data_IF_878311957107
#
_entry.id   IF_878311957107
#
_cell.length_a   1.000
_cell.length_b   1.000
_cell.length_c   1.000
_cell.angle_alpha   90.00
_cell.angle_beta   90.00
_cell.angle_gamma   90.00
#
_symmetry.space_group_name_H-M   'P 1'
#
loop_
_entity.id
_entity.type
_entity.pdbx_description
1 polymer ?
#
# COMPACT_ATOMS: atom_id res chain seq x y z
N UNK A 1 -2.12 1.87 -50.37
CA UNK A 1 -1.96 2.54 -49.44
C UNK A 1 -2.29 1.76 -47.86
N UNK A 2 -1.04 1.25 -47.05
CA UNK A 2 -1.15 0.57 -46.30
C UNK A 2 -2.33 1.56 -44.76
N UNK A 3 -3.27 1.10 -44.89
CA UNK A 3 -4.25 1.25 -43.92
C UNK A 3 -4.05 0.75 -42.67
N UNK A 4 -3.32 1.86 -41.87
CA UNK A 4 -3.44 0.94 -40.48
C UNK A 4 -1.97 0.83 -39.66
N UNK A 5 -0.95 1.40 -40.26
CA UNK A 5 0.09 1.83 -40.22
C UNK A 5 0.34 2.96 -39.28
N UNK A 6 0.41 2.76 -38.04
CA UNK A 6 0.83 4.72 -37.11
C UNK A 6 1.99 5.39 -37.99
N UNK A 7 1.75 6.72 -37.61
CA UNK A 7 2.80 7.39 -38.77
C UNK A 7 4.18 7.57 -37.38
N UNK A 8 5.07 7.43 -38.49
CA UNK A 8 6.46 7.25 -37.67
C UNK A 8 6.74 8.70 -37.16
N UNK A 9 5.99 9.90 -37.48
CA UNK A 9 6.62 11.15 -37.00
C UNK A 9 6.61 11.20 -35.95
N UNK A 10 7.65 12.08 -34.76
CA UNK A 10 8.38 12.15 -33.87
C UNK A 10 7.05 12.17 -32.42
N UNK A 11 6.89 11.37 -31.71
CA UNK A 11 5.58 11.46 -30.41
C UNK A 11 6.67 11.83 -29.21
N UNK A 12 5.74 13.27 -28.71
CA UNK A 12 6.56 13.31 -27.39
C UNK A 12 5.41 13.21 -26.20
N UNK A 13 6.48 12.53 -25.16
CA UNK A 13 5.03 11.68 -24.30
C UNK A 13 5.70 11.69 -22.86
N UNK A 14 4.96 12.07 -21.87
CA UNK A 14 5.12 12.11 -20.60
C UNK A 14 4.96 10.77 -20.35
N UNK A 15 6.21 10.44 -19.31
CA UNK A 15 5.65 8.71 -19.31
C UNK A 15 5.74 8.54 -17.67
N UNK A 16 4.82 8.21 -16.84
CA UNK A 16 4.75 8.10 -15.40
C UNK A 16 4.72 7.32 -14.80
N UNK A 17 6.12 6.44 -14.04
CA UNK A 17 5.98 5.16 -13.85
C UNK A 17 5.77 5.12 -12.04
N UNK A 18 5.11 3.99 -12.00
CA UNK A 18 4.75 4.18 -10.50
C UNK A 18 5.04 2.72 -9.93
N UNK A 19 6.02 2.24 -9.11
CA UNK A 19 6.74 1.97 -8.55
C UNK A 19 6.03 1.30 -7.32
N UNK A 20 5.05 0.62 -6.64
CA UNK A 20 4.17 -0.28 -5.45
C UNK A 20 5.22 -0.85 -4.54
N UNK A 21 5.88 -2.18 -5.45
CA UNK A 21 6.31 -3.24 -3.82
C UNK A 21 6.82 -3.92 -4.94
N UNK A 22 7.49 -4.55 -4.50
CA UNK A 22 8.01 -6.10 -5.11
C UNK A 22 7.53 -7.40 -4.03
N UNK A 23 7.66 -8.42 -4.06
CA UNK A 23 7.43 -9.40 -3.16
C UNK A 23 8.43 -10.50 -3.76
N UNK A 24 8.84 -11.69 -2.50
CA UNK A 24 9.75 -12.78 -2.77
C UNK A 24 10.57 -12.34 -3.50
N UNK A 25 11.80 -11.36 -3.23
CA UNK A 25 12.65 -10.97 -3.93
C UNK A 25 13.57 -12.32 -3.35
N UNK A 26 14.84 -12.24 -4.80
CA UNK A 26 15.79 -13.71 -4.53
C UNK A 26 16.65 -13.02 -3.20
N UNK A 27 17.22 -13.59 -2.11
CA UNK A 27 18.43 -13.09 -1.02
C UNK A 27 19.30 -12.78 -2.10
N UNK A 28 20.21 -11.72 -1.60
CA UNK A 28 21.45 -11.60 -2.14
C UNK A 28 22.30 -11.17 -0.67
N UNK A 29 22.11 -11.01 -0.14
CA UNK A 29 22.99 -10.98 1.09
C UNK A 29 23.29 -12.43 1.94
N UNK A 30 24.29 -12.53 2.43
CA UNK A 30 25.09 -13.36 3.10
C UNK A 30 24.08 -13.55 4.52
N UNK A 31 23.04 -13.31 5.25
CA UNK A 31 22.16 -13.13 6.16
C UNK A 31 20.51 -13.90 5.42
N UNK A 32 20.49 -13.50 4.01
CA UNK A 32 19.46 -14.36 3.69
C UNK A 32 18.41 -13.02 3.00
N UNK A 33 18.79 -12.04 3.04
CA UNK A 33 17.33 -10.71 2.72
C UNK A 33 18.75 -10.00 1.16
N UNK A 34 17.93 -8.66 1.21
CA UNK A 34 18.09 -8.39 0.55
C UNK A 34 18.36 -6.13 1.02
N UNK A 35 18.93 -5.52 0.53
CA UNK A 35 18.54 -3.85 0.59
C UNK A 35 18.30 -3.61 -0.64
N UNK A 36 16.87 -3.69 -1.07
CA UNK A 36 16.54 -3.41 -2.60
C UNK A 36 16.25 -1.52 -2.83
N UNK A 37 16.98 -1.60 -4.19
CA UNK A 37 16.28 -0.28 -4.63
C UNK A 37 15.89 -0.26 -6.15
N UNK A 38 15.07 0.56 -6.50
CA UNK A 38 14.82 1.08 -8.11
C UNK A 38 15.70 1.47 -8.84
N UNK A 39 15.92 0.64 -9.99
CA UNK A 39 16.74 1.54 -11.46
C UNK A 39 15.63 1.97 -12.30
N UNK A 40 15.61 2.68 -13.33
CA UNK A 40 15.10 3.11 -14.47
C UNK A 40 15.58 3.65 -15.38
N UNK A 41 15.50 3.47 -16.48
CA UNK A 41 16.09 3.34 -17.87
C UNK A 41 14.86 3.21 -19.10
N UNK A 42 15.14 4.92 -19.76
CA UNK A 42 14.07 5.10 -20.09
C UNK A 42 15.02 6.04 -21.13
N UNK A 43 15.09 5.91 -22.73
CA UNK A 43 16.00 6.86 -23.70
C UNK A 43 17.62 6.98 -22.99
N UNK A 44 17.61 8.63 -22.74
CA UNK A 44 18.29 9.11 -22.20
C UNK A 44 18.61 9.20 -20.70
N UNK A 45 17.50 8.82 -19.86
CA UNK A 45 16.96 9.11 -18.69
C UNK A 45 17.78 7.61 -18.01
N UNK A 46 18.37 7.58 -16.84
CA UNK A 46 18.72 6.84 -16.13
C UNK A 46 18.55 7.32 -14.76
N UNK A 47 17.71 6.45 -13.79
CA UNK A 47 17.24 6.99 -13.03
C UNK A 47 17.85 5.65 -11.67
N UNK A 48 18.50 6.10 -10.89
CA UNK A 48 18.99 4.96 -9.44
C UNK A 48 18.56 5.47 -8.80
N UNK A 49 17.23 4.98 -7.19
CA UNK A 49 17.53 5.20 -6.43
C UNK A 49 17.82 4.48 -5.20
N UNK A 50 19.06 5.21 -5.31
CA UNK A 50 20.39 4.37 -4.28
C UNK A 50 20.29 4.63 -3.34
N UNK A 51 19.78 5.86 -2.75
CA UNK A 51 19.60 6.62 -1.36
C UNK A 51 18.72 6.41 -0.91
N UNK A 52 17.30 5.68 -1.48
CA UNK A 52 16.01 5.11 -0.84
C UNK A 52 16.17 3.87 -0.86
N UNK A 53 17.34 3.26 -0.77
CA UNK A 53 17.37 1.55 -0.80
C UNK A 53 16.75 0.97 0.50
N UNK A 54 15.40 0.16 0.58
CA UNK A 54 14.73 -0.36 1.61
C UNK A 54 15.66 -1.50 2.52
N UNK A 55 16.03 -1.53 3.88
CA UNK A 55 17.28 -2.62 4.30
C UNK A 55 16.24 -3.44 4.62
N UNK A 56 17.19 -5.06 4.59
CA UNK A 56 16.94 -6.05 5.02
C UNK A 56 15.33 -7.05 4.45
N UNK A 57 15.27 -6.37 3.45
CA UNK A 57 13.21 -6.60 2.87
C UNK A 57 13.52 -7.29 1.95
N UNK A 58 12.67 -8.33 1.73
CA UNK A 58 12.49 -8.99 0.05
C UNK A 58 11.15 -9.05 -0.39
N UNK A 59 10.41 -8.04 0.53
CA UNK A 59 9.27 -7.44 0.34
C UNK A 59 9.27 -5.55 0.29
N UNK A 60 9.64 -5.84 0.09
CA UNK A 60 9.95 -4.17 -0.04
C UNK A 60 8.32 -3.37 -1.00
N UNK A 61 8.05 -2.31 0.22
CA UNK A 61 7.04 -1.16 -0.46
C UNK A 61 7.61 0.33 -0.79
N UNK A 62 7.99 0.43 -2.21
CA UNK A 62 8.40 1.06 -2.32
C UNK A 62 7.82 2.53 -2.14
N UNK A 63 6.45 2.34 -3.19
CA UNK A 63 5.46 3.52 -3.38
C UNK A 63 6.24 5.04 -3.65
N UNK A 64 6.96 4.53 -5.15
CA UNK A 64 7.16 6.17 -5.31
C UNK A 64 6.76 5.78 -7.04
N UNK A 65 6.53 7.32 -7.55
CA UNK A 65 6.25 7.94 -9.23
C UNK A 65 7.87 8.06 -9.40
N UNK A 66 7.80 7.96 -10.78
CA UNK A 66 8.66 9.14 -11.43
C UNK A 66 8.35 8.97 -13.15
N UNK A 67 8.54 10.44 -13.00
CA UNK A 67 8.04 11.58 -14.42
C UNK A 67 9.23 11.47 -15.53
N UNK A 68 9.38 11.08 -16.62
CA UNK A 68 10.88 10.73 -17.47
C UNK A 68 9.72 11.32 -18.94
N UNK A 69 10.28 12.06 -19.57
CA UNK A 69 9.94 12.79 -20.80
C UNK A 69 10.36 11.63 -21.62
N UNK A 70 9.62 11.02 -23.27
CA UNK A 70 10.26 10.15 -23.87
C UNK A 70 10.15 10.52 -25.60
N UNK A 71 10.56 10.53 -26.47
CA UNK A 71 10.25 10.93 -27.77
C UNK A 71 10.32 9.38 -28.49
N UNK A 72 8.58 9.04 -29.14
CA UNK A 72 8.68 7.72 -29.77
C UNK A 72 8.99 8.05 -31.32
N UNK A 73 9.65 6.74 -31.73
CA UNK A 73 9.78 5.39 -31.54
C UNK A 73 11.14 5.47 -31.11
N UNK A 74 11.98 6.52 -30.88
CA UNK A 74 13.49 6.58 -30.18
C UNK A 74 13.62 5.61 -29.34
N UNK A 75 12.93 6.47 -28.14
CA UNK A 75 12.93 6.11 -26.84
C UNK A 75 11.70 5.50 -26.09
N UNK A 76 11.58 3.69 -27.00
CA UNK A 76 10.42 3.30 -26.73
C UNK A 76 10.53 2.22 -25.78
N UNK A 77 11.94 1.16 -25.23
CA UNK A 77 11.55 0.36 -24.75
C UNK A 77 12.18 1.18 -23.06
N UNK A 78 11.27 0.99 -22.11
CA UNK A 78 11.64 1.66 -20.90
C UNK A 78 12.45 -0.12 -19.74
N UNK A 79 13.05 0.32 -19.32
CA UNK A 79 13.43 -1.03 -18.36
C UNK A 79 13.60 -0.32 -17.07
N UNK A 80 13.30 -1.01 -16.07
CA UNK A 80 13.03 -1.04 -14.66
C UNK A 80 13.29 -2.72 -13.88
N UNK A 81 14.88 -1.95 -13.47
CA UNK A 81 15.43 -2.88 -12.12
C UNK A 81 15.30 -2.71 -10.84
N UNK A 82 15.57 -3.67 -9.98
CA UNK A 82 15.52 -4.01 -8.62
C UNK A 82 17.08 -4.42 -8.58
N UNK A 83 17.82 -3.57 -7.75
CA UNK A 83 19.07 -3.88 -7.24
C UNK A 83 18.94 -4.14 -5.86
N UNK A 84 20.15 -5.08 -5.09
CA UNK A 84 20.51 -4.88 -4.19
C UNK A 84 21.60 -3.88 -3.67
N UNK A 85 21.82 -3.40 -2.63
CA UNK A 85 22.67 -1.86 -2.41
C UNK A 85 23.40 -2.69 -1.34
N UNK A 86 24.94 -2.90 -1.93
CA UNK A 86 25.91 -3.18 -0.73
C UNK A 86 26.49 -2.22 -0.31
N UNK A 87 27.04 -2.18 0.97
CA UNK A 87 27.98 -1.47 1.72
C UNK A 87 29.18 -1.04 0.71
N UNK A 88 29.99 -2.24 0.14
CA UNK A 88 31.18 -2.64 0.15
C UNK A 88 31.24 -3.59 -1.55
N UNK A 89 31.62 -2.83 -2.65
CA UNK A 89 31.46 -3.67 -3.83
C UNK A 89 30.59 -2.64 -4.73
N UNK A 90 30.24 -3.99 -5.80
CA UNK A 90 29.21 -3.50 -6.96
C UNK A 90 27.82 -3.60 -6.17
N UNK A 91 27.02 -2.73 -5.98
CA UNK A 91 25.07 -3.42 -5.95
C UNK A 91 24.73 -4.70 -7.09
N UNK A 92 24.37 -5.50 -6.25
CA UNK A 92 24.19 -7.01 -7.41
C UNK A 92 22.53 -6.52 -7.99
N UNK A 93 22.03 -6.70 -9.24
CA UNK A 93 21.27 -6.76 -10.07
C UNK A 93 20.28 -8.25 -9.64
N UNK A 94 19.18 -7.82 -8.85
CA UNK A 94 18.34 -8.72 -8.30
C UNK A 94 17.63 -9.33 -9.74
N UNK A 95 16.83 -8.47 -10.46
CA UNK A 95 16.07 -8.67 -11.22
C UNK A 95 15.59 -7.93 -12.24
N UNK A 96 15.13 -7.45 -13.78
CA UNK A 96 14.70 -6.53 -14.48
C UNK A 96 13.52 -7.00 -15.07
N UNK A 97 12.85 -6.02 -15.52
CA UNK A 97 11.92 -6.08 -16.46
C UNK A 97 12.13 -5.20 -17.89
N UNK A 98 11.55 -5.33 -18.70
CA UNK A 98 11.65 -4.46 -20.03
C UNK A 98 10.46 -4.50 -20.69
N UNK A 99 9.88 -3.19 -20.85
CA UNK A 99 8.70 -2.67 -21.61
C UNK A 99 8.47 -1.79 -22.53
N UNK A 100 8.30 -2.30 -23.98
CA UNK A 100 8.04 -1.27 -25.03
C UNK A 100 6.58 -0.61 -24.86
N UNK A 101 7.49 0.18 -24.79
CA UNK A 101 5.71 1.72 -24.50
C UNK A 101 5.32 2.20 -25.98
N UNK A 102 5.99 1.96 -27.02
CA UNK A 102 5.52 2.44 -28.28
C UNK A 102 4.30 1.75 -28.98
N UNK A 103 4.38 0.04 -28.65
CA UNK A 103 3.43 -0.80 -28.63
C UNK A 103 2.44 -0.89 -27.75
N UNK A 104 2.72 -0.53 -26.57
CA UNK A 104 1.23 0.19 -25.94
C UNK A 104 0.80 1.27 -26.34
N UNK A 105 1.61 2.16 -26.62
CA UNK A 105 1.12 3.35 -26.94
C UNK A 105 0.09 3.22 -27.98
N UNK A 106 0.77 2.67 -29.29
CA UNK A 106 -0.04 2.87 -30.79
C UNK A 106 -1.20 1.55 -30.54
N UNK A 107 -1.31 0.70 -29.57
CA UNK A 107 -1.95 -0.48 -28.87
C UNK A 107 -3.68 0.18 -28.88
N UNK A 108 -4.73 -0.53 -30.00
CA UNK A 108 -5.92 -0.62 -29.75
C UNK A 108 -6.44 -0.49 -28.67
N UNK A 109 -5.96 -1.05 -27.39
CA UNK A 109 -6.51 -1.27 -25.92
C UNK A 109 -5.94 -0.13 -25.62
N UNK A 110 -5.76 1.28 -25.94
CA UNK A 110 -5.50 2.51 -25.47
C UNK A 110 -4.82 1.96 -23.96
N UNK A 111 -3.70 1.51 -23.86
CA UNK A 111 -2.41 1.25 -22.85
C UNK A 111 -1.77 2.83 -22.10
N UNK A 112 -2.24 3.81 -22.46
CA UNK A 112 -1.55 4.97 -22.15
C UNK A 112 -1.97 5.24 -21.11
N UNK A 113 -3.01 5.39 -20.57
CA UNK A 113 -3.77 5.54 -19.14
C UNK A 113 -4.93 4.81 -18.68
N UNK A 114 -5.00 3.76 -17.50
CA UNK A 114 -6.11 2.34 -17.04
C UNK A 114 -7.15 3.57 -17.22
N UNK A 115 -8.49 2.63 -17.70
CA UNK A 115 -9.51 3.21 -17.35
C UNK A 115 -10.41 2.81 -15.73
N UNK A 116 -10.08 3.85 -14.83
CA UNK A 116 -10.66 3.46 -13.55
C UNK A 116 -12.18 3.03 -13.40
N UNK A 117 -12.41 2.09 -12.20
CA UNK A 117 -13.31 1.70 -11.93
C UNK A 117 -14.66 2.64 -11.68
N UNK A 118 -13.98 3.65 -11.21
CA UNK A 118 -15.43 4.75 -11.01
C UNK A 118 -14.65 6.13 -11.23
N UNK A 119 -15.64 7.29 -11.62
CA UNK A 119 -15.19 8.21 -11.60
C UNK A 119 -14.96 9.46 -10.69
N UNK A 120 -14.10 9.92 -10.43
CA UNK A 120 -14.22 10.68 -9.00
C UNK A 120 -13.51 12.30 -9.28
N UNK A 121 -13.88 13.32 -9.31
CA UNK A 121 -13.31 14.51 -9.06
C UNK A 121 -12.51 15.08 -8.36
N UNK A 122 -12.58 14.21 -6.98
CA UNK A 122 -12.14 14.78 -5.93
C UNK A 122 -11.89 13.54 -4.50
N UNK A 123 -10.82 13.44 -3.88
CA UNK A 123 -10.37 11.87 -3.03
C UNK A 123 -9.44 11.19 -3.94
N UNK A 124 -9.35 10.45 -2.82
CA UNK A 124 -8.28 9.38 -3.18
C UNK A 124 -8.00 8.78 -4.78
N UNK A 125 -9.35 8.89 -4.83
CA UNK A 125 -10.01 7.99 -6.34
C UNK A 125 -10.02 9.25 -7.58
N UNK A 126 -9.48 10.24 -7.34
CA UNK A 126 -9.77 11.31 -8.69
C UNK A 126 -9.18 10.59 -9.96
N UNK A 127 -10.08 11.17 -10.84
CA UNK A 127 -9.72 10.56 -11.99
C UNK A 127 -8.60 11.46 -12.37
N UNK A 128 -8.01 10.64 -13.49
CA UNK A 128 -6.17 10.53 -13.21
C UNK A 128 -5.93 10.88 -15.02
N UNK A 129 -7.05 10.34 -15.87
CA UNK A 129 -6.50 10.91 -17.31
C UNK A 129 -6.88 12.34 -17.62
N UNK A 130 -6.08 13.19 -18.67
CA UNK A 130 -6.77 14.49 -18.72
C UNK A 130 -7.82 14.69 -19.40
N UNK A 131 -7.85 13.27 -20.12
CA UNK A 131 -9.27 13.61 -20.61
C UNK A 131 -10.53 12.93 -19.93
N UNK A 132 -11.91 13.41 -19.80
CA UNK A 132 -12.70 12.63 -19.38
C UNK A 132 -13.10 11.77 -20.26
N UNK A 133 -14.13 11.07 -19.32
CA UNK A 133 -14.89 9.44 -19.91
C UNK A 133 -15.12 9.93 -21.25
N UNK A 134 -16.23 11.17 -21.38
CA UNK A 134 -17.30 11.19 -22.46
C UNK A 134 -16.00 11.61 -23.74
N UNK A 135 -15.18 12.14 -23.49
CA UNK A 135 -14.26 12.90 -24.67
C UNK A 135 -13.94 11.75 -25.36
N UNK A 136 -12.74 10.75 -24.43
CA UNK A 136 -12.36 9.15 -24.92
C UNK A 136 -13.37 8.69 -25.80
N UNK A 137 -14.60 8.27 -24.78
CA UNK A 137 -15.56 7.37 -25.27
C UNK A 137 -15.81 8.05 -26.93
N UNK A 138 -16.22 9.68 -27.10
CA UNK A 138 -16.21 10.44 -28.42
C UNK A 138 -14.73 9.89 -28.89
N UNK A 139 -13.90 9.64 -28.68
CA UNK A 139 -12.96 9.72 -29.88
C UNK A 139 -12.43 8.34 -30.27
N UNK A 140 -12.78 7.50 -29.32
CA UNK A 140 -13.04 5.94 -29.18
C UNK A 140 -14.13 5.80 -30.65
N UNK A 141 -15.05 5.77 -30.88
CA UNK A 141 -16.05 5.89 -31.33
C UNK A 141 -15.55 6.58 -32.71
N UNK A 142 -15.37 7.59 -32.68
CA UNK A 142 -14.82 8.44 -34.30
C UNK A 142 -13.37 7.77 -34.61
N UNK A 143 -12.26 7.11 -33.96
CA UNK A 143 -11.49 6.07 -34.25
C UNK A 143 -12.24 4.53 -35.35
N UNK A 144 -13.09 4.18 -34.57
CA UNK A 144 -13.72 2.86 -34.60
C UNK A 144 -14.61 2.72 -35.74
N UNK A 145 -15.34 4.36 -36.06
CA UNK A 145 -16.01 4.54 -36.91
C UNK A 145 -17.32 3.67 -36.64
N UNK A 146 -17.54 3.95 -35.23
CA UNK A 146 -19.14 3.43 -34.20
C UNK A 146 -20.13 5.02 -34.50
N UNK A 147 -21.04 4.62 -34.75
CA UNK A 147 -22.34 5.46 -34.70
C UNK A 147 -22.43 5.95 -33.02
N UNK A 148 -22.67 6.94 -32.65
CA UNK A 148 -22.52 7.93 -31.50
C UNK A 148 -20.91 7.94 -30.68
N UNK A 149 -20.88 8.74 -29.45
CA UNK A 149 -22.26 8.12 -28.43
C UNK A 149 -22.76 9.19 -28.00
N UNK A 150 -24.35 8.81 -28.20
CA UNK A 150 -25.81 9.47 -27.96
C UNK A 150 -26.45 9.40 -26.59
N UNK A 151 -26.21 10.78 -25.99
CA UNK A 151 -26.16 10.93 -24.61
C UNK A 151 -28.35 11.16 -24.28
N UNK A 152 -28.58 9.99 -24.00
CA UNK A 152 -30.21 10.29 -23.69
C UNK A 152 -30.85 10.49 -22.67
N UNK A 153 -31.93 11.39 -22.30
CA UNK A 153 -32.69 11.00 -21.21
C UNK A 153 -32.75 9.59 -20.28
N UNK A 154 -32.85 10.23 -18.81
CA UNK A 154 -32.99 9.22 -17.94
C UNK A 154 -31.90 8.00 -17.89
N UNK A 155 -30.75 8.88 -18.01
CA UNK A 155 -29.11 8.26 -18.12
C UNK A 155 -29.18 6.71 -18.58
N UNK A 156 -29.15 7.35 -19.78
CA UNK A 156 -28.99 6.58 -21.43
C UNK A 156 -27.79 6.76 -21.90
N UNK A 157 -26.95 6.32 -22.62
CA UNK A 157 -25.89 5.99 -23.28
C UNK A 157 -26.20 4.88 -24.50
N UNK A 158 -26.21 5.51 -25.73
CA UNK A 158 -26.34 5.01 -27.28
C UNK A 158 -24.99 4.42 -27.99
N UNK A 159 -24.13 3.52 -28.22
CA UNK A 159 -23.15 3.59 -28.73
C UNK A 159 -23.39 2.16 -30.38
N UNK A 160 -23.52 2.65 -31.39
CA UNK A 160 -23.89 1.53 -32.09
C UNK A 160 -25.11 1.25 -31.85
N UNK A 161 -25.16 -0.33 -31.85
CA UNK A 161 -26.62 -1.11 -31.46
C UNK A 161 -27.14 -1.34 -30.14
N UNK A 162 -25.85 -1.20 -29.42
CA UNK A 162 -25.94 -0.86 -27.46
C UNK A 162 -26.52 0.36 -27.05
N UNK A 163 -27.10 0.00 -25.40
CA UNK A 163 -27.58 1.05 -24.98
C UNK A 163 -27.28 0.59 -23.76
N UNK A 164 -26.38 1.50 -22.88
CA UNK A 164 -26.20 1.43 -21.58
C UNK A 164 -26.81 2.61 -20.48
N UNK A 165 -26.63 1.94 -19.30
CA UNK A 165 -27.45 3.01 -18.26
C UNK A 165 -26.66 3.40 -17.31
N UNK A 166 -26.58 4.39 -16.64
CA UNK A 166 -25.90 4.38 -15.12
C UNK A 166 -26.28 5.73 -14.34
N UNK A 167 -25.21 6.10 -13.45
CA UNK A 167 -25.60 7.24 -12.58
C UNK A 167 -25.66 9.08 -13.62
N UNK A 168 -26.54 9.31 -13.28
CA UNK A 168 -26.23 10.88 -13.95
C UNK A 168 -26.05 12.38 -13.14
N UNK A 169 -25.48 11.53 -11.72
CA UNK A 169 -25.20 12.77 -10.59
C UNK A 169 -24.00 12.62 -10.26
N UNK A 170 -22.67 13.45 -9.60
CA UNK A 170 -21.55 13.67 -9.29
C UNK A 170 -21.90 14.56 -8.18
N UNK A 171 -21.01 13.68 -7.02
CA UNK A 171 -20.91 14.68 -6.22
C UNK A 171 -20.11 15.55 -5.90
N UNK A 172 -19.58 16.86 -5.63
CA UNK A 172 -18.31 17.84 -5.46
C UNK A 172 -17.89 17.41 -4.13
N UNK A 173 -16.78 18.46 -3.60
CA UNK A 173 -15.85 18.43 -2.47
C UNK A 173 -16.56 18.98 -1.40
N UNK A 174 -17.58 19.72 -1.63
CA UNK A 174 -18.80 20.42 -0.83
C UNK A 174 -20.35 19.71 -0.68
N UNK A 175 -20.43 18.42 -1.32
CA UNK A 175 -21.29 17.40 -1.25
C UNK A 175 -22.25 18.14 -2.34
N UNK A 176 -22.41 18.77 -2.96
CA UNK A 176 -23.36 19.05 -3.95
C UNK A 176 -23.36 17.94 -4.68
N UNK A 177 -24.36 18.08 -5.49
CA UNK A 177 -24.87 17.06 -6.83
C UNK A 177 -24.98 17.65 -8.12
N UNK A 178 -24.28 17.57 -8.82
CA UNK A 178 -23.86 18.09 -10.05
C UNK A 178 -24.36 16.78 -10.96
N UNK A 179 -25.16 17.39 -12.27
CA UNK A 179 -25.40 16.54 -13.39
C UNK A 179 -24.20 16.42 -14.26
N UNK A 180 -24.00 15.13 -14.87
CA UNK A 180 -22.77 14.66 -15.15
C UNK A 180 -23.15 12.93 -16.51
N UNK A 181 -22.69 12.96 -17.43
CA UNK A 181 -22.23 12.15 -18.03
C UNK A 181 -21.02 11.23 -18.00
N UNK A 182 -20.50 11.89 -17.39
CA UNK A 182 -18.99 10.84 -17.41
C UNK A 182 -19.03 9.22 -16.69
N UNK A 183 -20.24 9.39 -16.27
CA UNK A 183 -20.55 7.75 -15.19
C UNK A 183 -20.87 6.96 -16.32
N UNK A 184 -21.71 7.45 -17.60
CA UNK A 184 -22.66 6.61 -18.40
C UNK A 184 -21.08 6.25 -19.69
N UNK A 185 -20.36 7.23 -19.75
CA UNK A 185 -19.58 7.02 -20.59
C UNK A 185 -18.44 6.64 -20.51
N UNK A 186 -18.10 6.44 -18.76
CA UNK A 186 -16.93 5.21 -18.16
C UNK A 186 -17.28 3.93 -18.35
N UNK A 187 -18.96 3.78 -18.06
CA UNK A 187 -19.82 2.73 -18.14
C UNK A 187 -19.31 1.88 -19.67
N UNK A 188 -19.63 2.71 -20.44
CA UNK A 188 -19.46 2.12 -21.75
C UNK A 188 -17.71 1.62 -22.00
N UNK A 189 -17.02 2.34 -21.55
CA UNK A 189 -15.74 2.23 -21.47
C UNK A 189 -15.18 1.00 -20.82
N UNK A 190 -15.28 0.81 -20.25
CA UNK A 190 -15.45 -0.35 -19.37
C UNK A 190 -15.95 -1.75 -19.86
N UNK A 191 -17.04 -1.75 -20.74
CA UNK A 191 -17.45 -2.58 -21.82
C UNK A 191 -17.43 -2.30 -22.89
N UNK A 192 -15.89 -1.99 -23.56
CA UNK A 192 -15.87 -1.33 -24.76
C UNK A 192 -15.55 -2.47 -25.44
N UNK A 193 -14.82 -3.53 -25.03
CA UNK A 193 -15.02 -4.52 -25.95
C UNK A 193 -16.50 -5.57 -25.71
N UNK A 194 -17.29 -5.16 -25.55
CA UNK A 194 -19.02 -5.55 -26.33
C UNK A 194 -19.67 -4.69 -27.54
N UNK A 195 -18.58 -3.77 -28.10
CA UNK A 195 -18.85 -2.75 -29.12
C UNK A 195 -18.91 -3.88 -30.33
N UNK A 196 -20.12 -4.11 -31.53
CA UNK A 196 -19.61 -4.70 -32.38
C UNK A 196 -18.19 -3.94 -33.48
N UNK A 197 -17.47 -4.59 -33.91
CA UNK A 197 -16.21 -4.62 -34.94
C UNK A 197 -15.13 -3.61 -34.31
N UNK A 198 -15.41 -2.63 -33.21
CA UNK A 198 -14.43 -2.03 -32.77
C UNK A 198 -14.15 -2.32 -31.48
N UNK A 199 -14.56 -3.08 -30.43
CA UNK A 199 -14.72 -3.20 -29.21
C UNK A 199 -13.08 -4.00 -29.25
N UNK A 200 -12.46 -3.84 -28.10
CA UNK A 200 -11.45 -4.55 -27.08
C UNK A 200 -11.20 -4.17 -26.20
N UNK A 201 -10.26 -4.89 -24.83
CA UNK A 201 -10.55 -4.45 -23.95
C UNK A 201 -9.53 -3.41 -23.80
N UNK A 202 -9.97 -2.29 -22.45
CA UNK A 202 -8.67 -1.27 -22.86
C UNK A 202 -8.44 -1.28 -21.12
N UNK A 203 -6.89 -0.79 -20.84
CA UNK A 203 -5.70 -0.74 -20.37
C UNK A 203 -5.65 -1.99 -19.77
N UNK A 204 -5.76 -3.18 -20.43
CA UNK A 204 -5.24 -4.58 -19.72
C UNK A 204 -3.97 -4.87 -20.40
N UNK A 205 -2.64 -5.02 -20.20
CA UNK A 205 -1.12 -5.48 -20.34
C UNK A 205 -0.72 -6.19 -19.36
N UNK A 206 -1.10 -7.09 -19.36
CA UNK A 206 -0.57 -8.20 -17.79
C UNK A 206 1.03 -8.79 -18.35
N UNK A 207 1.70 -8.38 -17.83
CA UNK A 207 3.12 -9.15 -18.16
C UNK A 207 3.93 -9.94 -16.82
N UNK A 208 3.95 -11.21 -17.50
CA UNK A 208 4.31 -12.15 -16.41
C UNK A 208 5.25 -12.45 -16.79
N UNK A 209 6.63 -12.51 -16.54
CA UNK A 209 7.89 -12.97 -16.53
C UNK A 209 8.30 -14.06 -15.98
N UNK A 210 8.45 -15.53 -16.38
CA UNK A 210 8.44 -16.50 -15.66
C UNK A 210 9.63 -17.07 -14.67
N UNK A 211 10.37 -16.19 -14.88
CA UNK A 211 11.66 -15.97 -13.55
C UNK A 211 11.11 -16.00 -11.82
N UNK A 212 11.76 -17.00 -11.09
CA UNK A 212 11.88 -17.21 -9.94
C UNK A 212 12.32 -16.29 -8.95
N UNK A 213 12.54 -15.02 -9.74
CA UNK A 213 13.45 -14.10 -9.06
C UNK A 213 12.77 -12.98 -7.96
N UNK A 214 11.34 -13.55 -8.04
CA UNK A 214 10.34 -12.35 -7.23
C UNK A 214 9.60 -11.72 -7.99
N UNK A 215 8.71 -10.80 -7.59
CA UNK A 215 7.35 -9.81 -8.37
C UNK A 215 7.21 -8.64 -7.97
N UNK A 216 7.94 -7.53 -9.26
CA UNK A 216 7.75 -6.30 -9.06
C UNK A 216 5.68 -5.64 -9.83
N UNK A 217 5.28 -5.17 -8.73
CA UNK A 217 4.13 -4.41 -9.12
C UNK A 217 3.89 -3.18 -8.97
N UNK A 218 3.80 -2.63 -10.23
CA UNK A 218 4.11 -1.33 -10.80
C UNK A 218 2.66 -1.53 -12.26
N UNK A 219 2.87 0.21 -12.15
CA UNK A 219 2.29 0.67 -13.26
C UNK A 219 2.53 1.43 -14.31
N UNK A 220 2.37 1.97 -15.71
CA UNK A 220 2.90 3.13 -16.35
C UNK A 220 1.75 3.65 -16.95
N UNK A 221 1.87 5.48 -16.62
CA UNK A 221 0.90 5.96 -17.36
C UNK A 221 1.94 6.37 -18.09
N UNK A 222 1.00 6.62 -19.86
CA UNK A 222 1.67 7.77 -20.74
C UNK A 222 0.77 8.78 -21.73
N UNK A 223 1.38 10.20 -21.03
CA UNK A 223 0.41 11.14 -21.22
C UNK A 223 0.84 11.73 -22.62
N UNK A 224 0.79 11.72 -23.72
CA UNK A 224 0.82 12.15 -24.91
C UNK A 224 1.05 14.58 -24.78
N UNK A 225 1.87 14.99 -25.16
CA UNK A 225 2.24 16.28 -24.54
C UNK A 225 2.21 17.29 -26.18
N UNK A 226 0.72 16.44 -27.19
CA UNK A 226 0.16 17.69 -27.59
C UNK A 226 -0.98 17.88 -26.72
N UNK A 227 -1.29 16.77 -26.11
CA UNK A 227 -2.77 17.07 -25.06
C UNK A 227 -2.84 17.85 -23.58
N UNK A 228 -3.59 18.03 -22.98
CA UNK A 228 -3.92 19.43 -21.61
C UNK A 228 -2.98 17.80 -20.62
N UNK A 229 -2.06 18.77 -20.09
CA UNK A 229 -0.68 18.35 -19.29
C UNK A 229 -1.62 17.31 -18.12
N UNK A 230 -1.07 16.22 -17.21
CA UNK A 230 -2.06 15.21 -16.34
C UNK A 230 -1.58 16.46 -15.25
N UNK A 231 -2.57 15.76 -14.40
CA UNK A 231 -2.57 16.01 -12.97
C UNK A 231 -0.92 15.58 -11.96
N UNK A 232 -1.04 16.15 -10.77
CA UNK A 232 0.13 15.62 -10.00
C UNK A 232 0.06 14.18 -10.54
N UNK A 233 1.19 13.66 -9.52
CA UNK A 233 1.31 11.92 -9.26
C UNK A 233 0.15 11.86 -8.58
N UNK A 234 -0.17 10.20 -8.42
CA UNK A 234 -0.50 10.14 -7.17
C UNK A 234 0.41 9.58 -6.16
N UNK A 235 -0.03 9.84 -5.03
CA UNK A 235 0.59 9.68 -3.27
C UNK A 235 0.60 8.33 -3.70
N UNK A 236 1.41 7.69 -3.66
CA UNK A 236 1.50 6.18 -3.17
C UNK A 236 2.73 5.26 -2.18
N UNK A 237 3.08 6.76 -1.52
CA UNK A 237 3.97 6.74 -0.80
C UNK A 237 3.57 5.76 0.63
N UNK A 238 4.48 4.41 1.16
CA UNK A 238 3.63 3.83 2.35
C UNK A 238 2.99 4.73 3.41
N UNK A 239 2.02 4.57 3.62
CA UNK A 239 1.63 4.64 5.29
C UNK A 239 2.56 5.05 6.56
N UNK A 240 2.68 6.05 6.99
CA UNK A 240 3.28 6.05 8.14
C UNK A 240 2.86 5.89 9.39
N UNK A 241 3.22 4.93 10.22
CA UNK A 241 2.59 5.07 11.52
C UNK A 241 2.50 6.17 11.93
N UNK A 242 1.36 6.45 12.94
CA UNK A 242 1.12 7.31 14.03
C UNK A 242 1.57 7.25 15.44
N UNK A 243 1.72 7.90 16.49
CA UNK A 243 2.17 7.89 17.95
C UNK A 243 0.81 7.49 18.53
N UNK A 244 0.43 6.66 18.94
CA UNK A 244 -0.69 5.96 20.05
C UNK A 244 -0.50 5.75 21.54
N UNK A 245 -1.38 6.28 22.52
CA UNK A 245 -0.94 5.63 24.10
C UNK A 245 -2.01 4.60 24.18
N UNK A 246 -2.19 3.56 24.59
CA UNK A 246 -3.28 2.41 25.11
C UNK A 246 -3.05 3.07 26.68
N UNK A 247 -3.96 3.34 27.21
CA UNK A 247 -4.40 3.77 28.69
C UNK A 247 -5.09 2.41 29.47
N UNK A 248 -5.01 1.90 30.10
CA UNK A 248 -5.04 0.63 31.04
C UNK A 248 -5.01 1.13 32.58
N UNK A 249 -6.61 1.18 33.17
CA UNK A 249 -6.58 1.19 34.48
C UNK A 249 -7.40 -0.32 35.33
N UNK A 250 -6.14 -0.33 36.10
CA UNK A 250 -6.53 -1.42 36.88
C UNK A 250 -7.10 -0.93 38.25
N UNK A 251 -8.67 -1.02 38.47
CA UNK A 251 -9.09 -0.87 39.10
C UNK A 251 -8.72 -1.92 40.81
N UNK A 252 -9.28 -2.93 40.83
CA UNK A 252 -9.21 -4.43 42.06
C UNK A 252 -8.90 -5.28 40.80
N UNK A 253 -8.68 -6.40 42.03
CA UNK A 253 -8.70 -7.97 41.77
C UNK A 253 -9.61 -8.47 42.61
N UNK A 254 -10.37 -9.55 42.26
CA UNK A 254 -11.36 -10.72 43.27
C UNK A 254 -10.66 -12.18 43.13
N UNK A 255 -11.33 -12.71 43.75
CA UNK A 255 -10.96 -14.20 43.73
C UNK A 255 -9.60 -14.80 43.24
N UNK A 256 -9.02 -14.11 43.52
CA UNK A 256 -7.34 -14.17 43.53
C UNK A 256 -7.09 -15.38 44.56
N UNK A 257 -5.99 -16.60 43.99
CA UNK A 257 -5.82 -17.63 44.88
C UNK A 257 -4.42 -17.09 45.38
N UNK A 258 -5.34 -18.14 47.13
CA UNK A 258 -4.16 -17.26 48.02
C UNK A 258 -2.67 -18.43 47.74
N UNK A 259 -1.55 -17.96 47.95
CA UNK A 259 -0.61 -19.13 47.83
C UNK A 259 0.49 -19.08 49.19
N UNK A 260 0.61 -17.74 50.12
CA UNK A 260 1.36 -17.80 51.15
C UNK A 260 0.24 -18.80 52.19
N UNK A 261 1.40 -19.57 53.14
CA UNK A 261 0.62 -20.15 54.32
C UNK A 261 0.98 -18.92 55.47
N UNK A 262 0.41 -18.53 56.62
CA UNK A 262 1.31 -17.49 57.37
C UNK A 262 1.79 -18.70 58.81
N UNK A 263 3.17 -18.49 58.91
CA UNK A 263 3.63 -19.43 59.57
C UNK A 263 3.20 -19.70 61.05
N UNK A 264 2.57 -18.62 61.65
CA UNK A 264 1.50 -18.48 62.88
C UNK A 264 0.40 -18.90 63.04
N UNK A 265 -0.31 -19.01 62.07
CA UNK A 265 -2.11 -18.96 62.06
C UNK A 265 -2.14 -20.20 60.99
N UNK A 266 -1.41 -20.23 59.94
CA UNK A 266 -1.89 -21.06 59.17
C UNK A 266 -3.12 -20.55 58.30
N UNK A 267 -3.52 -19.22 58.00
CA UNK A 267 -3.93 -18.48 57.82
C UNK A 267 -3.83 -18.61 56.01
N UNK A 268 -4.41 -18.65 54.73
CA UNK A 268 -4.02 -18.14 53.57
C UNK A 268 -3.90 -17.02 53.27
N UNK A 269 -2.81 -16.39 52.78
CA UNK A 269 -2.83 -14.81 52.15
C UNK A 269 -2.30 -14.86 50.67
N UNK A 270 -2.30 -13.66 49.81
CA UNK A 270 -1.41 -13.26 48.93
C UNK A 270 -0.86 -11.55 48.77
N UNK A 271 0.29 -11.40 48.28
CA UNK A 271 1.24 -9.81 48.17
C UNK A 271 0.63 -9.85 47.03
N UNK A 272 -0.81 -9.59 46.74
CA UNK A 272 -1.33 -9.10 44.90
C UNK A 272 -0.41 -8.29 44.26
N UNK A 273 0.12 -8.61 43.02
CA UNK A 273 0.28 -7.24 42.14
C UNK A 273 -0.16 -7.21 40.89
N UNK A 274 -0.39 -6.78 39.33
CA UNK A 274 -0.75 -6.78 38.71
C UNK A 274 0.54 -6.62 37.51
N UNK A 275 0.97 -7.27 36.56
CA UNK A 275 1.62 -7.01 35.76
C UNK A 275 1.24 -6.57 34.04
N UNK A 276 1.61 -5.52 33.34
CA UNK A 276 1.32 -5.23 32.01
C UNK A 276 2.40 -5.29 31.02
N UNK A 277 1.97 -5.35 29.86
CA UNK A 277 2.63 -5.48 28.34
C UNK A 277 2.30 -5.36 27.36
N UNK A 278 2.85 -4.92 26.26
CA UNK A 278 2.30 -4.83 24.69
C UNK A 278 3.29 -5.84 24.61
N UNK A 279 2.86 -6.58 23.43
CA UNK A 279 3.77 -7.85 22.59
C UNK A 279 4.82 -6.39 21.81
N UNK A 280 6.01 -7.68 21.75
CA UNK A 280 6.61 -6.62 21.07
C UNK A 280 7.71 -5.29 22.09
N UNK A 281 7.25 -5.44 22.78
CA UNK A 281 7.78 -4.42 24.38
C UNK A 281 7.97 -4.78 24.84
N UNK A 282 8.49 -5.84 25.03
CA UNK A 282 8.75 -6.96 26.18
C UNK A 282 9.50 -6.33 27.96
N UNK A 283 10.59 -5.57 26.81
CA UNK A 283 11.10 -5.07 27.76
C UNK A 283 11.09 -3.74 28.86
N UNK A 284 9.75 -2.81 28.34
CA UNK A 284 8.75 -2.05 28.59
C UNK A 284 7.18 -2.40 29.93
N UNK A 285 7.83 -3.57 30.23
CA UNK A 285 6.35 -4.27 31.49
C UNK A 285 6.85 -3.14 32.29
N UNK A 286 5.54 -3.61 32.89
CA UNK A 286 4.62 -1.97 34.31
C UNK A 286 4.16 -3.14 35.25
N UNK A 287 4.55 -2.74 36.55
CA UNK A 287 3.79 -3.47 37.57
C UNK A 287 3.03 -2.51 38.38
N UNK A 288 2.30 -3.06 38.83
CA UNK A 288 0.98 -2.30 39.91
C UNK A 288 2.09 -1.96 40.82
N UNK A 289 1.67 -0.95 41.97
CA UNK A 289 1.94 -1.27 43.59
C UNK A 289 1.52 -2.42 44.14
N UNK A 290 1.88 -3.22 44.90
CA UNK A 290 1.68 -4.32 45.68
C UNK A 290 0.20 -4.34 46.96
N UNK A 291 -0.64 -5.02 46.47
CA UNK A 291 -1.59 -5.12 47.71
C UNK A 291 -1.33 -6.28 48.85
N UNK A 292 -0.98 -5.62 49.48
CA UNK A 292 -0.35 -6.97 50.64
C UNK A 292 -1.12 -7.44 51.53
N UNK A 293 -0.89 -8.80 51.54
CA UNK A 293 -1.83 -9.43 52.85
C UNK A 293 -3.51 -9.88 52.25
N UNK A 294 -3.84 -9.98 51.31
CA UNK A 294 -5.25 -9.86 51.57
C UNK A 294 -5.41 -11.55 51.35
N UNK A 295 -6.53 -11.87 52.33
CA UNK A 295 -7.21 -12.94 52.70
C UNK A 295 -8.53 -13.32 52.26
N UNK A 296 -8.95 -12.81 51.41
CA UNK A 296 -10.21 -13.08 50.15
C UNK A 296 -9.83 -13.03 49.20
N UNK A 297 -8.39 -12.81 48.83
CA UNK A 297 -8.07 -12.62 47.14
C UNK A 297 -8.58 -11.45 46.50
N UNK A 298 -9.08 -10.46 47.10
CA UNK A 298 -9.18 -9.12 46.54
C UNK A 298 -8.25 -8.63 46.16
N UNK A 299 -7.76 -7.31 45.29
CA UNK A 299 -6.48 -6.36 45.53
C UNK A 299 -7.17 -5.00 45.07
N UNK A 300 -6.88 -4.05 45.44
CA UNK A 300 -6.86 -2.28 45.53
C UNK A 300 -6.14 -2.14 44.51
N UNK A 301 -5.72 -1.08 43.40
CA UNK A 301 -4.93 -0.63 43.15
C UNK A 301 -5.34 0.41 42.74
N UNK A 302 -6.19 1.14 42.19
CA UNK A 302 -6.69 2.05 41.29
C UNK A 302 -5.39 2.90 40.04
N UNK A 303 -4.95 1.68 40.05
CA UNK A 303 -3.35 1.75 39.13
C UNK A 303 -3.70 2.45 37.29
N UNK A 304 -2.66 3.11 36.91
CA UNK A 304 -2.77 3.72 35.59
C UNK A 304 -1.61 3.25 34.65
N UNK A 305 -1.78 2.00 34.05
CA UNK A 305 -0.78 1.91 32.67
C UNK A 305 -1.31 3.01 31.63
N UNK A 306 0.18 3.12 31.11
CA UNK A 306 0.34 4.22 29.90
C UNK A 306 1.14 3.66 28.44
N UNK A 307 0.94 2.90 28.13
CA UNK A 307 1.30 2.71 27.07
C UNK A 307 1.79 3.20 25.53
N UNK A 308 2.46 3.68 25.21
CA UNK A 308 3.45 4.35 24.24
C UNK A 308 3.66 3.65 22.80
N UNK A 309 3.03 3.63 21.71
CA UNK A 309 3.32 2.99 20.60
C UNK A 309 2.95 3.37 19.09
N UNK A 310 3.63 2.99 18.07
CA UNK A 310 3.33 3.46 16.73
C UNK A 310 2.36 2.35 16.14
N UNK A 311 1.06 3.10 15.47
CA UNK A 311 0.25 2.33 15.46
C UNK A 311 0.14 2.94 13.59
N UNK A 312 -0.50 1.32 12.93
CA UNK A 312 -0.81 1.67 11.70
C UNK A 312 -2.22 1.29 11.56
N UNK A 313 -3.09 2.32 11.46
CA UNK A 313 -4.59 1.68 11.69
C UNK A 313 -5.07 1.02 10.58
N UNK A 314 -4.69 1.13 8.87
CA UNK A 314 -5.14 0.56 7.92
C UNK A 314 -4.80 -1.41 8.19
N UNK A 315 -3.12 -1.83 8.88
CA UNK A 315 -2.92 -2.99 8.76
C UNK A 315 -3.34 -3.58 10.08
N UNK A 316 -4.03 -2.70 10.87
CA UNK A 316 -4.42 -2.93 12.44
C UNK A 316 -3.16 -3.61 13.35
N UNK A 317 -2.01 -3.29 13.18
CA UNK A 317 -0.68 -3.99 13.32
C UNK A 317 0.07 -2.44 14.24
N UNK A 318 1.00 -2.91 15.23
CA UNK A 318 2.15 -2.20 16.44
C UNK A 318 3.44 -2.05 15.08
N UNK A 319 3.63 -1.04 14.77
CA UNK A 319 5.04 -0.79 13.97
C UNK A 319 6.43 -0.59 15.35
N UNK A 320 7.40 -1.29 15.16
CA UNK A 320 8.39 -1.64 16.16
C UNK A 320 10.14 -1.48 15.05
N UNK A 321 10.51 -0.20 15.53
CA UNK A 321 11.96 -0.34 14.55
C UNK A 321 12.89 -0.49 16.07
N UNK A 322 13.55 -1.56 15.56
CA UNK A 322 14.74 -2.11 16.05
C UNK A 322 16.43 -2.20 15.13
N UNK A 323 17.43 -2.21 16.00
CA UNK A 323 18.58 -2.24 15.43
C UNK A 323 18.96 -3.78 15.97
N UNK A 324 19.08 -5.06 14.95
CA UNK A 324 19.55 -6.18 15.01
C UNK A 324 20.82 -6.89 16.04
N UNK A 325 21.82 -5.09 16.00
CA UNK A 325 23.25 -5.66 16.45
C UNK A 325 23.58 -4.25 16.86
N UNK A 326 24.28 -3.91 18.22
CA UNK A 326 24.60 -2.42 18.44
C UNK A 326 26.19 -2.28 16.77
N UNK A 327 25.97 -3.07 16.72
CA UNK A 327 27.02 -2.49 14.96
C UNK A 327 26.14 -3.12 13.42
N UNK A 328 24.92 -2.98 13.81
CA UNK A 328 23.72 -2.65 12.56
C UNK A 328 23.50 -0.94 12.71
N UNK A 329 23.88 -0.33 11.25
CA UNK A 329 23.65 0.81 10.97
C UNK A 329 22.01 0.76 10.89
N UNK A 330 21.51 0.13 10.48
CA UNK A 330 19.92 0.47 10.02
C UNK A 330 19.12 -0.29 11.06
N UNK A 331 17.95 -0.15 10.97
CA UNK A 331 16.81 -0.03 11.92
C UNK A 331 15.98 -1.42 10.95
N UNK A 332 15.47 -2.09 11.83
CA UNK A 332 14.84 -3.07 10.91
C UNK A 332 12.96 -3.19 11.37
N UNK A 333 12.21 -2.75 10.73
CA UNK A 333 11.05 -2.48 11.02
C UNK A 333 10.45 -3.45 11.13
N UNK A 334 9.61 -3.79 12.25
CA UNK A 334 8.41 -5.03 12.47
C UNK A 334 7.43 -4.96 12.41
N UNK A 335 6.26 -5.23 11.78
CA UNK A 335 4.71 -5.22 12.40
C UNK A 335 4.32 -6.69 13.05
N UNK A 336 3.75 -5.98 14.01
CA UNK A 336 3.35 -7.24 14.87
C UNK A 336 1.61 -6.73 15.17
N UNK A 337 0.46 -7.72 15.52
CA UNK A 337 -0.60 -7.50 16.09
C UNK A 337 -0.61 -6.84 17.48
N UNK A 338 -1.71 -5.75 17.75
CA UNK A 338 -1.95 -4.83 18.71
C UNK A 338 -2.24 -5.71 19.70
N UNK A 339 -1.46 -6.59 20.80
CA UNK A 339 -2.04 -7.41 22.01
C UNK A 339 -1.20 -6.73 23.38
N UNK A 340 -2.35 -6.27 24.26
CA UNK A 340 -1.68 -5.96 25.57
C UNK A 340 -1.76 -7.76 26.39
N UNK A 341 -0.98 -7.66 27.01
CA UNK A 341 -0.48 -8.98 28.37
C UNK A 341 -0.76 -8.25 29.59
N UNK A 342 -1.66 -8.84 30.45
CA UNK A 342 -1.94 -8.90 32.00
C UNK A 342 -1.61 -9.35 32.62
N UNK A 343 -0.75 -10.02 33.67
CA UNK A 343 -0.78 -10.85 34.60
C UNK A 343 -0.83 -10.82 36.15
N UNK A 344 -1.10 -11.48 36.99
CA UNK A 344 -1.48 -11.26 38.20
C UNK A 344 -0.44 -11.96 38.83
N UNK A 345 0.24 -11.67 40.03
CA UNK A 345 1.48 -12.34 40.57
C UNK A 345 1.56 -11.93 42.26
N UNK A 346 1.81 -13.10 42.65
CA UNK A 346 2.17 -13.09 44.25
C UNK A 346 3.90 -12.39 44.44
N UNK A 347 3.89 -11.54 45.68
CA UNK A 347 4.89 -10.87 45.60
C UNK A 347 6.44 -11.57 47.10
N UNK A 348 6.70 -12.58 47.02
CA UNK A 348 7.42 -13.42 47.41
C UNK A 348 8.07 -12.15 48.04
N UNK A 349 8.61 -12.46 49.57
CA UNK A 349 10.10 -11.79 50.18
C UNK A 349 11.13 -12.34 50.44
N UNK A 350 11.13 -13.38 49.89
CA UNK A 350 12.25 -14.57 49.83
C UNK A 350 12.38 -15.67 49.06
N UNK A 351 11.33 -15.73 48.15
CA UNK A 351 11.26 -16.38 46.75
C UNK A 351 11.55 -15.94 45.62
N UNK A 352 11.16 -16.62 44.28
CA UNK A 352 11.05 -15.76 43.13
C UNK A 352 9.18 -16.10 43.09
N UNK A 353 8.67 -14.52 42.45
CA UNK A 353 7.12 -14.15 42.67
C UNK A 353 6.32 -15.50 42.14
N UNK A 354 5.37 -15.89 42.44
CA UNK A 354 4.40 -16.88 41.92
C UNK A 354 3.62 -16.75 40.91
N UNK A 355 3.21 -17.07 39.99
CA UNK A 355 2.31 -16.99 38.62
C UNK A 355 0.79 -16.77 38.79
N UNK A 356 0.19 -16.26 39.06
CA UNK A 356 -1.37 -16.55 39.70
C UNK A 356 -2.44 -16.40 38.36
N UNK A 357 -2.26 -15.59 37.14
CA UNK A 357 -3.16 -15.84 36.46
C UNK A 357 -2.58 -15.04 35.03
N UNK A 358 -3.38 -15.14 34.25
CA UNK A 358 -2.97 -14.35 32.67
C UNK A 358 -4.62 -13.62 31.75
N UNK A 359 -4.60 -12.70 31.34
CA UNK A 359 -5.40 -11.85 30.44
C UNK A 359 -4.80 -11.63 29.21
#
# INVERSE_FOLDING_TARGET
MFQGIPSNDPVNVLVRVYVVRATDLHPADINGKADPYIAIKLGKTDIKDKENYISKQLNPVFGKSFDIEATFPMESMLTVAVYDWDLVGTDDLIGETKIDLENRYYSKHRATCGVSQTYSIHGYNTWRDPMKPSQILSKLCKEGKVDGPHFGPGGRVKVANRVFTGPTEIEDENGQKKQTDEHLALTVLRHWEDIPRAGCRLGDADCTSPTLQGRLEMWVDMFPMDMPAPGPAIDISPRKPKKYELRVIVWNTDEVVLEDDDYFTGEKSSDIFVRGWLKGQQEDKQDTDVHYHSLTGEGNFNWRYIFPFDYLMAEEKIVISKKESMFSWDETEYKIPARLTLQVWDADHFSADDFLGRW
#
